data_IF_365390995746
#
_entry.id   IF_365390995746
#
_cell.length_a   1.000
_cell.length_b   1.000
_cell.length_c   1.000
_cell.angle_alpha   90.00
_cell.angle_beta   90.00
_cell.angle_gamma   90.00
#
_symmetry.space_group_name_H-M   'P 1'
#
loop_
_entity.id
_entity.type
_entity.pdbx_description
1 polymer ?
#
# COMPACT_ATOMS: atom_id res chain seq x y z
N UNK A 1 -30.20 17.16 -5.84
CA UNK A 1 -29.66 17.62 -7.00
C UNK A 1 -28.39 18.60 -6.64
N UNK A 2 -27.99 19.00 -5.48
CA UNK A 2 -26.47 20.17 -5.74
C UNK A 2 -25.23 19.48 -5.10
N UNK A 3 -25.47 18.14 -4.47
CA UNK A 3 -24.46 17.50 -3.88
C UNK A 3 -23.15 17.25 -5.14
N UNK A 4 -24.49 16.63 -6.51
CA UNK A 4 -23.38 15.95 -7.14
C UNK A 4 -22.57 16.91 -8.34
N UNK A 5 -22.71 18.41 -8.34
CA UNK A 5 -21.82 18.87 -9.23
C UNK A 5 -20.46 19.69 -8.77
N UNK A 6 -20.88 19.40 -7.33
CA UNK A 6 -19.29 19.73 -6.16
C UNK A 6 -18.30 19.05 -6.30
N UNK A 7 -19.27 17.51 -6.75
CA UNK A 7 -17.81 16.43 -6.91
C UNK A 7 -17.20 16.30 -7.93
N UNK A 8 -18.12 16.62 -9.12
CA UNK A 8 -17.52 16.75 -10.88
C UNK A 8 -16.58 18.18 -10.80
N UNK A 9 -16.55 19.03 -10.40
CA UNK A 9 -15.50 20.51 -10.20
C UNK A 9 -13.92 20.16 -9.57
N UNK A 10 -14.25 19.41 -8.44
CA UNK A 10 -13.41 18.48 -7.85
C UNK A 10 -12.31 18.16 -8.65
N UNK A 11 -12.73 17.16 -9.43
CA UNK A 11 -12.09 15.86 -10.12
C UNK A 11 -11.55 16.63 -11.44
N UNK A 12 -11.88 17.56 -12.02
CA UNK A 12 -11.58 18.26 -13.47
C UNK A 12 -10.47 19.10 -12.85
N UNK A 13 -10.72 19.80 -11.64
CA UNK A 13 -9.44 20.46 -10.97
C UNK A 13 -8.44 19.78 -10.84
N UNK A 14 -8.23 18.58 -10.66
CA UNK A 14 -7.32 17.73 -10.19
C UNK A 14 -6.25 16.95 -11.58
N UNK A 15 -7.69 16.69 -12.38
CA UNK A 15 -6.77 16.11 -13.53
C UNK A 15 -6.35 17.51 -14.54
N UNK A 16 -6.82 18.40 -14.63
CA UNK A 16 -6.10 19.54 -15.21
C UNK A 16 -4.88 20.05 -14.47
N UNK A 17 -4.62 20.11 -13.15
CA UNK A 17 -3.23 20.30 -12.23
C UNK A 17 -2.41 19.21 -12.91
N UNK A 18 -2.58 18.22 -12.50
CA UNK A 18 -1.73 16.83 -13.04
C UNK A 18 -1.14 16.92 -14.56
N UNK A 19 -2.29 17.10 -15.47
CA UNK A 19 -1.72 17.47 -17.00
C UNK A 19 -1.06 18.79 -17.04
N UNK A 20 -1.18 19.76 -16.33
CA UNK A 20 -0.41 20.91 -16.45
C UNK A 20 1.31 21.10 -15.96
N UNK A 21 1.65 20.53 -14.53
CA UNK A 21 2.79 19.17 -14.47
C UNK A 21 3.20 18.74 -15.21
N UNK A 22 2.49 17.75 -15.94
CA UNK A 22 2.99 16.95 -16.91
C UNK A 22 3.37 17.54 -17.97
N UNK A 23 2.82 18.49 -18.56
CA UNK A 23 2.70 19.15 -19.52
C UNK A 23 4.19 20.00 -19.15
N UNK A 24 3.97 20.81 -18.25
CA UNK A 24 5.30 22.16 -18.07
C UNK A 24 6.36 21.13 -17.96
N UNK A 25 6.90 19.47 -17.34
CA UNK A 25 7.63 18.81 -17.69
C UNK A 25 8.68 18.29 -18.62
N UNK A 26 7.29 18.01 -19.66
CA UNK A 26 7.21 17.92 -21.13
C UNK A 26 8.28 19.17 -21.57
N UNK A 27 7.39 19.73 -21.40
CA UNK A 27 8.12 21.36 -22.05
C UNK A 27 9.50 21.50 -21.34
N UNK A 28 9.48 21.31 -20.40
CA UNK A 28 11.47 21.52 -20.30
C UNK A 28 11.88 20.46 -20.49
N UNK A 29 11.76 19.00 -20.67
CA UNK A 29 12.94 18.53 -21.63
C UNK A 29 12.70 18.78 -23.01
N UNK A 30 11.73 19.25 -23.44
CA UNK A 30 11.65 19.42 -25.13
C UNK A 30 12.78 20.54 -25.40
N UNK A 31 12.56 22.06 -24.10
CA UNK A 31 13.31 23.18 -24.53
C UNK A 31 15.48 22.32 -24.37
N UNK A 32 15.44 21.60 -23.48
CA UNK A 32 16.82 21.11 -22.77
C UNK A 32 16.80 20.39 -24.16
N UNK A 33 16.26 19.64 -24.74
CA UNK A 33 16.55 18.46 -26.31
C UNK A 33 16.82 19.79 -26.70
N UNK A 34 15.93 20.33 -27.69
CA UNK A 34 16.34 21.47 -28.44
C UNK A 34 17.70 22.16 -28.40
N UNK A 35 17.88 22.41 -26.96
CA UNK A 35 18.74 23.06 -26.66
C UNK A 35 20.24 22.48 -27.12
N UNK A 36 20.02 21.28 -26.68
CA UNK A 36 21.61 20.21 -27.17
C UNK A 36 21.14 20.02 -28.04
N UNK A 37 20.18 19.82 -29.27
CA UNK A 37 20.85 19.71 -30.78
C UNK A 37 20.84 20.62 -31.44
N UNK A 38 20.56 22.14 -30.65
CA UNK A 38 21.08 23.51 -31.58
C UNK A 38 22.04 23.93 -31.50
N UNK A 39 23.30 23.54 -30.19
CA UNK A 39 24.26 23.97 -29.50
C UNK A 39 25.29 23.13 -30.60
N UNK A 40 27.16 24.08 -29.77
CA UNK A 40 27.90 23.24 -30.35
C UNK A 40 28.07 22.19 -29.76
N UNK A 41 29.15 21.21 -29.76
CA UNK A 41 29.27 19.99 -29.34
C UNK A 41 30.01 20.35 -27.65
N UNK A 42 30.68 21.22 -27.85
CA UNK A 42 30.78 21.20 -25.82
C UNK A 42 29.90 22.07 -25.18
N UNK A 43 29.12 22.82 -25.63
CA UNK A 43 27.98 23.13 -25.11
C UNK A 43 26.35 22.44 -25.04
N UNK A 44 25.81 21.57 -25.79
CA UNK A 44 25.43 20.21 -26.24
C UNK A 44 25.44 19.48 -24.80
N UNK A 45 27.18 19.37 -24.32
CA UNK A 45 27.64 17.97 -23.42
C UNK A 45 26.52 18.85 -22.24
N UNK A 46 27.67 20.38 -21.75
CA UNK A 46 26.86 21.01 -21.21
C UNK A 46 25.34 21.00 -20.28
N UNK A 47 24.43 21.45 -21.35
CA UNK A 47 23.52 20.91 -21.11
C UNK A 47 23.06 19.70 -20.86
N UNK A 48 23.03 19.21 -21.26
CA UNK A 48 22.98 17.66 -21.05
C UNK A 48 23.26 17.10 -19.97
N UNK A 49 24.68 17.05 -19.48
CA UNK A 49 24.89 16.81 -18.33
C UNK A 49 24.89 17.62 -16.77
N UNK A 50 24.35 18.96 -17.27
CA UNK A 50 24.20 19.57 -16.13
C UNK A 50 23.04 20.04 -16.30
N UNK A 51 22.77 20.73 -17.05
CA UNK A 51 21.25 21.57 -17.08
C UNK A 51 19.79 20.50 -16.88
N UNK A 52 19.84 19.88 -17.79
CA UNK A 52 19.15 18.90 -18.32
C UNK A 52 18.51 18.26 -16.68
N UNK A 53 19.69 17.49 -15.54
CA UNK A 53 19.80 17.15 -14.50
C UNK A 53 18.85 17.93 -13.50
N UNK A 54 19.29 19.47 -13.34
CA UNK A 54 18.95 20.10 -12.10
C UNK A 54 17.91 20.26 -12.67
N UNK A 55 16.93 20.72 -14.18
CA UNK A 55 15.68 21.20 -14.37
C UNK A 55 14.97 19.79 -14.25
N UNK A 56 15.38 18.61 -14.33
CA UNK A 56 14.39 17.43 -13.85
C UNK A 56 14.36 16.72 -12.59
N UNK A 57 15.66 17.15 -11.79
CA UNK A 57 15.54 16.78 -10.46
C UNK A 57 15.57 17.69 -8.85
N UNK A 58 15.35 18.76 -9.60
CA UNK A 58 15.22 20.09 -8.81
C UNK A 58 14.14 20.82 -9.16
N UNK A 59 14.19 21.49 -10.48
CA UNK A 59 13.30 22.60 -11.23
C UNK A 59 11.84 21.97 -11.18
N UNK A 60 11.36 20.99 -11.73
CA UNK A 60 10.06 20.18 -12.42
C UNK A 60 9.42 19.56 -10.53
N UNK A 61 10.27 18.76 -9.52
CA UNK A 61 10.04 18.59 -8.52
C UNK A 61 9.71 19.19 -7.26
N UNK A 62 10.37 20.65 -7.88
CA UNK A 62 10.08 21.71 -7.01
C UNK A 62 8.36 22.86 -7.32
N UNK A 63 8.17 22.64 -9.11
CA UNK A 63 7.28 23.21 -9.60
C UNK A 63 5.86 22.28 -9.22
N UNK A 64 6.18 20.88 -9.29
CA UNK A 64 5.12 19.88 -8.76
C UNK A 64 4.61 20.00 -7.24
N UNK A 65 5.71 20.68 -6.45
CA UNK A 65 5.54 20.40 -4.65
C UNK A 65 4.86 22.12 -4.52
N UNK A 66 5.13 23.18 -5.38
CA UNK A 66 4.84 24.33 -5.08
C UNK A 66 2.86 24.43 -5.96
N UNK A 67 3.07 23.54 -7.11
CA UNK A 67 1.84 23.36 -7.46
C UNK A 67 0.79 22.58 -7.06
N UNK A 68 0.99 21.69 -6.60
CA UNK A 68 0.10 20.13 -6.40
C UNK A 68 0.83 19.78 -5.24
N UNK A 69 1.73 19.37 -4.13
CA UNK A 69 1.57 19.00 -2.64
C UNK A 69 1.38 20.27 -1.94
N UNK A 70 2.11 21.03 -1.67
CA UNK A 70 1.62 22.54 -0.94
C UNK A 70 0.33 22.47 -1.11
N UNK A 71 -0.37 23.57 -1.92
CA UNK A 71 -1.32 23.87 -1.58
C UNK A 71 -2.53 23.36 -1.36
N UNK A 72 -2.53 21.54 -1.39
CA UNK A 72 -3.51 20.22 -0.76
C UNK A 72 -3.17 19.78 0.61
N UNK A 73 -1.92 20.29 1.08
CA UNK A 73 -1.52 20.08 2.49
C UNK A 73 -0.94 18.38 2.50
N UNK A 74 -0.65 18.04 1.24
CA UNK A 74 -0.54 16.71 1.22
C UNK A 74 1.54 16.45 1.87
N UNK A 75 1.66 15.46 2.01
CA UNK A 75 2.97 14.54 2.45
C UNK A 75 4.33 15.26 0.98
N UNK A 76 5.34 16.19 1.44
CA UNK A 76 6.53 16.44 0.95
C UNK A 76 7.15 14.87 -0.06
N UNK A 77 6.83 13.77 1.11
CA UNK A 77 7.08 12.27 0.45
C UNK A 77 7.03 12.06 -0.86
N UNK A 78 5.43 12.82 -1.70
CA UNK A 78 4.91 12.97 -3.13
C UNK A 78 5.87 13.59 -4.36
N UNK A 79 6.80 14.20 -4.01
CA UNK A 79 8.03 15.09 -4.62
C UNK A 79 9.07 13.56 -5.14
N UNK A 80 9.57 12.39 -4.10
CA UNK A 80 9.99 11.87 -4.26
C UNK A 80 10.21 10.72 -5.30
N UNK A 81 9.22 10.37 -6.03
CA UNK A 81 9.13 9.99 -7.60
C UNK A 81 9.39 10.59 -8.73
N UNK A 82 9.22 12.09 -8.42
CA UNK A 82 9.31 12.88 -9.44
C UNK A 82 10.87 13.08 -9.74
N UNK A 83 12.01 13.05 -8.22
CA UNK A 83 12.93 13.42 -8.59
C UNK A 83 13.65 12.09 -9.28
N UNK A 84 13.04 10.92 -8.89
CA UNK A 84 13.82 9.76 -9.06
C UNK A 84 13.47 9.26 -10.55
N UNK A 85 12.82 9.90 -10.97
CA UNK A 85 12.10 9.81 -12.25
C UNK A 85 13.06 11.23 -13.35
N UNK A 86 13.43 11.64 -12.76
CA UNK A 86 13.74 12.91 -12.80
C UNK A 86 15.71 12.72 -13.29
N UNK A 87 16.04 11.77 -12.21
CA UNK A 87 17.36 10.98 -12.29
C UNK A 87 17.31 9.90 -13.53
N UNK A 88 16.20 9.50 -13.54
CA UNK A 88 16.52 8.02 -14.55
C UNK A 88 16.29 8.39 -16.09
N UNK A 89 15.66 9.83 -16.61
CA UNK A 89 15.88 10.39 -17.35
C UNK A 89 16.89 11.04 -17.96
N UNK A 90 17.56 12.15 -17.02
CA UNK A 90 18.53 12.34 -17.18
C UNK A 90 19.78 11.48 -17.43
N UNK A 91 19.83 10.25 -16.59
CA UNK A 91 20.58 9.28 -17.07
C UNK A 91 20.42 8.52 -18.24
N UNK A 92 19.37 8.38 -18.91
CA UNK A 92 18.83 8.07 -20.53
C UNK A 92 19.45 9.04 -21.30
N UNK A 93 19.38 10.26 -21.02
CA UNK A 93 19.51 11.70 -21.92
C UNK A 93 21.19 12.01 -22.15
N UNK A 94 22.02 11.40 -21.11
CA UNK A 94 23.19 12.29 -20.87
C UNK A 94 23.97 11.28 -21.98
N UNK A 95 25.09 12.52 -22.40
CA UNK A 95 25.62 12.50 -23.34
C UNK A 95 27.70 12.28 -22.68
N UNK A 96 28.48 10.70 -23.25
CA UNK A 96 29.50 10.71 -22.95
C UNK A 96 29.50 9.93 -21.71
N UNK A 97 28.55 9.64 -20.85
CA UNK A 97 28.12 8.66 -19.67
C UNK A 97 29.05 9.97 -18.46
N UNK A 98 29.53 11.11 -18.60
CA UNK A 98 29.63 11.91 -17.62
C UNK A 98 28.65 12.39 -16.83
N UNK A 99 28.43 11.35 -15.71
CA UNK A 99 27.30 11.37 -15.07
C UNK A 99 27.59 12.58 -13.70
N UNK A 100 29.10 13.22 -13.63
CA UNK A 100 29.04 13.50 -12.24
C UNK A 100 27.78 14.06 -11.45
N UNK A 101 27.07 14.74 -12.09
CA UNK A 101 25.71 15.63 -11.38
C UNK A 101 24.85 14.85 -10.71
N UNK A 102 24.44 14.07 -11.76
CA UNK A 102 23.30 12.95 -11.25
C UNK A 102 23.07 12.11 -10.27
N UNK A 103 24.41 11.72 -9.57
CA UNK A 103 24.96 10.60 -8.24
C UNK A 103 25.08 11.41 -7.11
N UNK A 104 25.60 12.72 -7.13
CA UNK A 104 25.44 13.78 -6.41
C UNK A 104 24.03 13.95 -5.99
N UNK A 105 23.37 14.12 -6.92
CA UNK A 105 21.62 14.67 -6.39
C UNK A 105 21.00 13.38 -6.00
N UNK A 106 21.13 12.51 -6.72
CA UNK A 106 20.41 11.16 -6.31
C UNK A 106 20.74 10.76 -4.53
N UNK A 107 22.17 11.04 -4.45
CA UNK A 107 23.10 11.35 -3.03
C UNK A 107 22.14 12.02 -1.88
N UNK A 108 21.74 13.03 -2.70
CA UNK A 108 21.01 14.03 -1.67
C UNK A 108 19.85 14.10 -1.51
N UNK A 109 19.25 13.53 -2.71
CA UNK A 109 18.04 12.99 -2.80
C UNK A 109 17.57 11.77 -1.66
N UNK A 110 18.55 11.08 -1.54
CA UNK A 110 18.36 9.79 -0.49
C UNK A 110 18.73 10.32 0.94
N UNK A 111 19.67 11.17 1.10
CA UNK A 111 19.60 11.62 2.53
C UNK A 111 18.67 12.63 2.90
N UNK A 112 17.96 13.51 2.06
CA UNK A 112 16.52 13.93 2.37
C UNK A 112 15.58 13.13 2.93
N UNK A 113 15.62 11.72 1.95
CA UNK A 113 14.79 10.70 2.56
C UNK A 113 15.07 9.66 3.89
N UNK A 114 15.99 9.98 4.37
CA UNK A 114 16.65 9.61 5.74
C UNK A 114 16.18 10.68 6.61
N UNK A 115 16.61 11.55 6.22
CA UNK A 115 15.92 12.57 7.40
C UNK A 115 14.70 13.09 7.50
N UNK A 116 13.96 12.71 6.22
CA UNK A 116 12.42 12.67 6.48
C UNK A 116 11.89 11.48 7.26
N UNK A 117 12.33 10.44 7.14
CA UNK A 117 11.93 9.29 7.52
C UNK A 117 12.58 9.02 9.03
N UNK A 118 13.90 9.54 9.68
CA UNK A 118 13.94 9.66 10.54
C UNK A 118 13.43 10.89 11.38
N UNK A 119 12.85 12.07 11.03
CA UNK A 119 11.63 12.81 11.25
C UNK A 119 10.62 12.48 11.88
N UNK A 120 10.42 11.32 11.31
CA UNK A 120 8.72 10.51 11.19
C UNK A 120 8.82 9.48 12.01
N UNK A 121 9.83 8.55 12.31
CA UNK A 121 10.40 7.61 12.85
C UNK A 121 9.94 7.91 14.50
N UNK A 122 10.73 8.89 14.88
CA UNK A 122 10.23 8.77 16.82
C UNK A 122 8.66 9.52 16.85
N UNK A 123 7.79 10.18 15.53
CA UNK A 123 6.72 10.23 16.02
C UNK A 123 5.74 8.59 16.06
N UNK A 124 6.17 8.40 15.02
CA UNK A 124 5.06 6.73 14.88
C UNK A 124 5.83 5.94 16.36
N UNK A 125 6.82 6.13 16.23
CA UNK A 125 7.25 5.12 17.39
C UNK A 125 7.09 6.01 18.94
N UNK A 126 6.82 7.44 19.12
CA UNK A 126 6.09 7.68 20.12
C UNK A 126 4.04 7.06 20.08
N UNK A 127 3.78 7.00 18.76
CA UNK A 127 2.35 6.65 18.88
C UNK A 127 1.80 5.26 18.81
N UNK A 128 2.68 4.55 18.48
CA UNK A 128 3.13 3.31 18.82
C UNK A 128 3.59 2.93 20.88
N UNK A 129 4.04 3.07 20.78
CA UNK A 129 4.39 3.41 22.57
C UNK A 129 2.82 3.53 23.00
N UNK A 130 2.15 5.06 22.59
CA UNK A 130 1.11 5.35 23.28
C UNK A 130 0.23 4.51 23.29
N UNK A 131 0.22 3.82 22.38
CA UNK A 131 -1.00 2.93 21.93
C UNK A 131 -0.82 1.25 22.55
N UNK A 132 0.27 0.92 22.72
CA UNK A 132 1.09 0.07 23.61
C UNK A 132 0.13 0.01 24.71
N UNK A 133 0.19 0.92 25.30
CA UNK A 133 0.12 1.46 27.27
C UNK A 133 -1.40 1.32 26.96
N UNK A 134 -1.96 1.72 26.48
CA UNK A 134 -3.78 1.67 26.06
C UNK A 134 -3.95 0.33 25.32
N UNK A 135 -3.44 -0.18 25.28
CA UNK A 135 -3.76 -1.79 24.13
C UNK A 135 -3.86 -2.95 24.69
N UNK A 136 -3.42 -2.71 26.63
CA UNK A 136 -4.09 -4.47 27.02
C UNK A 136 -5.13 -4.91 26.72
N UNK A 137 -6.30 -3.41 26.95
CA UNK A 137 -7.48 -3.77 26.81
C UNK A 137 -7.88 -3.64 25.06
N UNK A 138 -7.26 -3.50 24.41
CA UNK A 138 -7.73 -2.99 22.56
C UNK A 138 -8.27 -4.24 21.98
N UNK A 139 -9.34 -4.31 21.96
CA UNK A 139 -9.76 -5.43 20.50
C UNK A 139 -9.36 -5.18 19.40
N UNK A 140 -8.32 -4.47 18.77
CA UNK A 140 -7.49 -4.48 17.65
C UNK A 140 -6.30 -5.62 17.78
N UNK A 141 -6.24 -6.04 16.92
CA UNK A 141 -4.99 -6.66 16.10
C UNK A 141 -3.88 -5.97 15.77
N UNK A 142 -2.35 -6.42 15.58
CA UNK A 142 -1.47 -5.49 15.27
C UNK A 142 -1.70 -5.18 14.00
N UNK A 143 -2.37 -5.37 12.95
CA UNK A 143 -2.26 -4.48 12.21
C UNK A 143 -3.31 -3.66 11.99
N UNK A 144 -4.31 -3.53 12.57
CA UNK A 144 -5.24 -2.48 13.37
C UNK A 144 -4.43 -1.69 13.86
N UNK A 145 -3.47 -1.76 14.78
CA UNK A 145 -3.33 -1.05 15.82
C UNK A 145 -2.41 0.12 15.15
N UNK A 146 -0.93 -1.13 14.37
CA UNK A 146 0.00 -0.13 13.50
C UNK A 146 -1.21 0.78 12.53
N UNK A 147 -2.28 0.86 12.12
CA UNK A 147 -3.08 1.25 11.18
C UNK A 147 -3.93 3.08 11.58
N UNK A 148 -3.92 2.34 12.51
CA UNK A 148 -4.81 3.19 13.64
C UNK A 148 -3.32 4.51 14.18
N UNK A 149 -2.70 4.33 14.56
CA UNK A 149 -1.10 4.75 15.00
C UNK A 149 -0.43 5.75 13.65
N UNK A 150 -0.35 5.10 12.89
CA UNK A 150 -0.21 5.95 11.50
C UNK A 150 -0.86 6.81 10.99
N UNK A 151 -2.28 6.87 10.84
CA UNK A 151 -3.38 7.33 10.33
C UNK A 151 -3.54 8.52 11.31
N UNK A 152 -3.31 8.38 13.00
CA UNK A 152 -3.26 9.12 13.96
C UNK A 152 -2.02 10.21 13.38
N UNK A 153 -0.71 9.94 13.33
CA UNK A 153 0.25 10.71 13.09
C UNK A 153 -0.02 11.67 11.61
N UNK A 154 -0.39 10.84 10.74
CA UNK A 154 0.09 11.00 8.85
C UNK A 154 -1.59 11.40 8.36
N UNK A 155 -2.46 11.45 8.97
CA UNK A 155 -4.11 11.46 8.67
C UNK A 155 -4.17 10.10 7.76
N UNK A 156 -5.64 10.12 7.19
CA UNK A 156 -6.00 8.77 6.53
C UNK A 156 -5.65 9.47 5.50
N UNK A 157 -4.86 8.53 4.97
CA UNK A 157 -4.46 8.52 3.39
C UNK A 157 -3.76 7.33 2.95
N UNK A 158 -3.40 7.05 1.50
CA UNK A 158 -2.87 5.89 1.08
C UNK A 158 -1.67 5.45 1.57
N UNK A 159 -0.85 6.64 1.56
CA UNK A 159 0.64 5.91 1.93
C UNK A 159 1.09 5.62 3.22
N UNK A 160 0.18 6.66 4.32
CA UNK A 160 -0.42 6.30 5.81
C UNK A 160 -0.64 4.84 6.16
N UNK A 161 -1.85 4.20 5.48
CA UNK A 161 -1.81 2.79 5.45
C UNK A 161 -1.21 1.74 4.64
N UNK A 162 -0.47 1.95 3.81
CA UNK A 162 1.14 1.43 3.50
C UNK A 162 1.93 1.24 4.04
N UNK A 163 2.31 2.30 5.06
CA UNK A 163 3.38 2.74 5.68
C UNK A 163 2.65 1.61 7.04
N UNK A 164 1.47 1.50 7.35
CA UNK A 164 0.80 0.41 8.24
C UNK A 164 0.72 -1.03 8.39
N UNK A 165 0.45 -0.77 6.70
CA UNK A 165 0.82 -2.49 6.17
C UNK A 165 2.40 -3.14 6.42
N UNK A 166 3.47 -2.19 6.30
CA UNK A 166 4.88 -2.42 5.86
C UNK A 166 5.14 -2.70 7.47
N UNK A 167 4.95 -1.73 8.82
CA UNK A 167 5.17 -2.09 10.05
C UNK A 167 4.14 -3.30 10.77
N UNK A 168 3.20 -3.52 10.34
CA UNK A 168 2.43 -4.90 10.78
C UNK A 168 3.18 -6.04 10.05
N UNK A 169 3.54 -5.77 8.76
CA UNK A 169 4.44 -6.99 8.03
C UNK A 169 5.07 -7.20 8.87
N UNK A 170 6.52 -6.84 9.30
CA UNK A 170 7.65 -6.56 9.90
C UNK A 170 7.32 -7.06 11.54
N UNK A 171 5.84 -6.74 12.10
CA UNK A 171 5.43 -7.39 13.35
C UNK A 171 5.13 -8.71 13.36
N UNK A 172 4.53 -9.06 12.46
CA UNK A 172 4.06 -10.60 11.94
C UNK A 172 5.42 -11.47 11.67
N UNK A 173 6.61 -10.83 10.78
CA UNK A 173 7.22 -11.48 10.52
C UNK A 173 8.26 -12.07 11.44
N UNK A 174 8.52 -10.68 12.65
CA UNK A 174 9.64 -10.93 13.26
C UNK A 174 8.89 -11.06 15.23
N UNK A 175 7.65 -11.39 15.43
CA UNK A 175 7.27 -10.71 16.44
C UNK A 175 6.38 -11.63 17.19
N UNK A 176 5.88 -12.56 15.71
CA UNK A 176 4.38 -12.96 16.35
C UNK A 176 4.46 -14.50 16.45
N UNK A 177 5.62 -15.53 16.57
CA UNK A 177 5.73 -16.55 16.60
C UNK A 177 5.70 -17.01 17.81
N UNK A 178 5.08 -17.85 18.06
CA UNK A 178 4.78 -18.84 19.46
C UNK A 178 3.51 -17.96 20.06
N UNK A 179 2.64 -16.80 19.74
CA UNK A 179 1.62 -16.27 20.41
C UNK A 179 0.18 -16.89 19.72
N UNK A 180 -0.59 -16.91 20.69
CA UNK A 180 -1.51 -17.47 20.35
C UNK A 180 -2.55 -16.56 19.24
N UNK A 181 -3.65 -16.70 18.91
CA UNK A 181 -4.66 -15.96 18.09
C UNK A 181 -5.27 -14.93 18.93
N UNK A 182 -5.63 -13.76 18.01
CA UNK A 182 -6.13 -12.76 19.15
C UNK A 182 -7.60 -12.72 19.33
N UNK A 183 -7.78 -13.04 20.34
CA UNK A 183 -9.36 -13.47 20.26
C UNK A 183 -9.42 -12.74 21.83
N UNK A 184 -10.41 -11.53 22.07
CA UNK A 184 -10.81 -11.04 23.39
C UNK A 184 -11.98 -11.53 23.82
N UNK A 185 -11.81 -11.24 25.32
CA UNK A 185 -12.98 -12.83 26.04
C UNK A 185 -14.27 -12.15 25.66
N UNK A 186 -15.02 -11.28 25.03
CA UNK A 186 -16.27 -10.79 24.72
C UNK A 186 -16.35 -10.76 23.37
N UNK A 187 -15.89 -11.78 22.77
CA UNK A 187 -15.88 -12.54 20.83
C UNK A 187 -15.53 -13.46 21.18
N UNK A 188 -16.34 -13.80 19.44
CA UNK A 188 -16.23 -15.83 19.16
C UNK A 188 -15.82 -15.34 18.58
N UNK A 189 -14.44 -16.29 18.00
CA UNK A 189 -13.21 -16.24 16.89
C UNK A 189 -13.64 -17.17 15.85
N UNK A 190 -14.02 -16.99 14.45
CA UNK A 190 -14.32 -17.98 13.52
C UNK A 190 -12.81 -17.77 12.55
N UNK A 191 -11.86 -18.96 12.63
CA UNK A 191 -11.20 -18.61 11.66
C UNK A 191 -11.10 -18.94 10.33
N UNK A 192 -10.55 -19.04 9.60
CA UNK A 192 -10.59 -18.37 7.74
C UNK A 192 -9.70 -18.92 6.89
N UNK A 193 -8.69 -19.98 7.56
CA UNK A 193 -7.61 -20.29 7.12
C UNK A 193 -7.20 -22.15 7.26
N UNK A 194 -7.69 -22.31 7.49
CA UNK A 194 -7.92 -23.71 7.91
C UNK A 194 -8.14 -24.84 6.70
N UNK A 195 -9.26 -24.75 6.26
CA UNK A 195 -10.59 -25.15 5.44
C UNK A 195 -10.45 -24.43 3.78
N UNK A 196 -9.41 -23.15 4.04
CA UNK A 196 -8.73 -22.65 2.49
C UNK A 196 -7.82 -23.13 2.14
N UNK A 197 -7.14 -24.11 2.44
CA UNK A 197 -5.83 -24.33 2.18
C UNK A 197 -4.72 -23.37 1.69
N UNK A 198 -4.89 -22.03 2.30
CA UNK A 198 -4.04 -21.06 2.46
C UNK A 198 -2.81 -21.16 2.59
N UNK A 199 -2.68 -21.74 3.86
CA UNK A 199 -1.69 -22.03 4.46
C UNK A 199 -0.77 -22.85 3.32
N UNK A 200 -1.05 -24.06 3.22
CA UNK A 200 -0.73 -24.89 2.64
C UNK A 200 0.33 -24.38 0.64
N UNK A 201 -0.68 -23.98 0.04
CA UNK A 201 -0.55 -22.95 -1.15
C UNK A 201 0.28 -21.80 -0.51
N UNK A 202 0.57 -21.21 0.13
CA UNK A 202 1.44 -20.28 0.72
C UNK A 202 2.80 -20.92 1.14
N UNK A 203 2.74 -22.24 1.83
CA UNK A 203 3.74 -22.93 1.53
C UNK A 203 4.77 -23.28 0.59
N UNK A 204 3.78 -24.06 -0.12
CA UNK A 204 4.30 -24.28 -1.48
C UNK A 204 4.71 -22.92 -2.63
N UNK A 205 3.87 -21.86 -1.97
CA UNK A 205 4.49 -21.15 -2.80
C UNK A 205 5.90 -20.59 -2.71
N UNK A 206 6.17 -20.11 -1.80
CA UNK A 206 7.49 -19.90 -0.84
C UNK A 206 8.51 -20.97 -1.02
N UNK A 207 8.38 -22.24 -1.30
CA UNK A 207 9.20 -23.15 -1.78
C UNK A 207 9.54 -23.45 -3.09
N UNK A 208 8.77 -23.13 -3.98
CA UNK A 208 8.57 -22.83 -5.35
C UNK A 208 9.10 -21.50 -5.82
N UNK A 209 8.94 -20.16 -5.10
CA UNK A 209 9.64 -19.59 -5.56
C UNK A 209 11.06 -19.13 -4.89
N UNK A 210 11.47 -19.42 -3.72
CA UNK A 210 13.17 -19.65 -3.23
C UNK A 210 13.44 -20.69 -4.00
N UNK A 211 13.13 -21.61 -4.67
CA UNK A 211 14.05 -22.09 -6.00
C UNK A 211 13.80 -21.32 -7.19
N UNK A 212 12.98 -21.00 -7.36
CA UNK A 212 12.84 -20.11 -9.05
C UNK A 212 13.67 -19.10 -8.45
N UNK A 213 13.65 -18.58 -7.58
CA UNK A 213 14.62 -17.15 -7.16
C UNK A 213 16.02 -17.40 -7.51
N UNK A 214 16.80 -18.75 -6.92
CA UNK A 214 18.09 -18.90 -7.35
C UNK A 214 17.96 -19.44 -9.07
N UNK A 215 17.36 -20.32 -9.44
CA UNK A 215 17.74 -20.02 -11.36
C UNK A 215 17.49 -18.62 -11.93
N UNK A 216 16.48 -18.34 -11.81
CA UNK A 216 16.01 -16.37 -12.05
C UNK A 216 17.10 -15.83 -11.96
N UNK A 217 18.06 -15.80 -10.62
CA UNK A 217 19.35 -15.00 -9.95
C UNK A 217 20.62 -15.56 -11.30
N UNK A 218 20.84 -16.87 -11.00
CA UNK A 218 21.82 -17.31 -12.42
C UNK A 218 21.68 -17.20 -13.84
N UNK A 219 20.38 -17.10 -13.90
CA UNK A 219 19.85 -16.79 -15.26
C UNK A 219 20.48 -15.29 -15.92
N UNK A 220 20.04 -14.00 -14.69
CA UNK A 220 19.91 -12.71 -14.97
C UNK A 220 21.45 -12.47 -15.10
N UNK A 221 21.97 -12.92 -13.86
CA UNK A 221 23.39 -12.98 -13.60
C UNK A 221 24.49 -12.56 -14.88
N UNK A 222 24.00 -13.67 -15.71
CA UNK A 222 24.59 -13.64 -16.94
C UNK A 222 24.36 -12.38 -17.82
N UNK A 223 23.34 -11.80 -17.70
CA UNK A 223 22.96 -10.62 -18.59
C UNK A 223 23.42 -9.54 -17.84
N UNK A 224 22.97 -9.27 -16.63
CA UNK A 224 23.12 -8.10 -15.42
C UNK A 224 23.74 -8.41 -13.99
N UNK A 225 24.72 -8.08 -13.31
CA UNK A 225 24.49 -8.23 -12.26
C UNK A 225 23.71 -7.58 -11.35
N UNK A 226 23.30 -6.66 -11.91
CA UNK A 226 22.75 -5.11 -11.18
C UNK A 226 21.08 -5.82 -11.26
N UNK A 227 20.88 -5.98 -12.42
CA UNK A 227 19.07 -6.97 -12.58
C UNK A 227 19.28 -8.37 -12.01
N UNK A 228 20.06 -9.05 -11.83
CA UNK A 228 19.84 -9.97 -11.23
C UNK A 228 19.99 -9.98 -9.58
N UNK A 229 20.52 -8.73 -8.89
CA UNK A 229 20.01 -7.95 -7.65
C UNK A 229 19.00 -7.93 -7.29
N UNK A 230 18.45 -6.78 -8.26
CA UNK A 230 16.85 -6.15 -8.27
C UNK A 230 15.94 -7.10 -7.81
N UNK A 231 15.97 -8.27 -8.92
CA UNK A 231 15.23 -9.16 -8.65
C UNK A 231 14.95 -10.37 -7.61
N UNK A 232 16.17 -10.70 -7.50
CA UNK A 232 16.39 -11.22 -6.10
C UNK A 232 15.82 -10.89 -4.84
N UNK A 233 15.93 -9.50 -4.75
CA UNK A 233 15.37 -8.55 -3.78
C UNK A 233 14.00 -8.28 -3.85
N UNK A 234 13.37 -8.18 -5.07
CA UNK A 234 12.03 -7.92 -5.46
C UNK A 234 11.48 -9.38 -4.46
N UNK A 235 11.80 -10.41 -4.97
CA UNK A 235 11.26 -11.84 -4.68
C UNK A 235 11.38 -11.72 -3.28
N UNK A 236 12.90 -11.72 -2.88
CA UNK A 236 12.73 -11.99 -1.37
C UNK A 236 11.85 -11.44 -0.55
N UNK A 237 11.41 -9.86 -1.00
CA UNK A 237 10.52 -9.08 -0.11
C UNK A 237 9.05 -9.60 -0.24
N UNK A 238 8.86 -9.82 -1.66
CA UNK A 238 7.36 -10.96 -1.89
C UNK A 238 7.16 -12.29 -0.90
N UNK A 239 8.49 -12.88 -1.00
CA UNK A 239 8.24 -14.18 0.01
C UNK A 239 8.08 -13.56 1.56
N UNK A 240 9.03 -12.44 2.46
CA UNK A 240 8.33 -11.96 3.66
C UNK A 240 6.78 -11.27 3.56
N UNK A 241 6.71 -10.76 2.60
CA UNK A 241 5.23 -10.35 2.64
C UNK A 241 4.36 -11.52 2.70
N UNK A 242 4.42 -12.81 1.86
CA UNK A 242 3.43 -13.79 1.74
C UNK A 242 3.42 -14.60 3.15
N UNK A 243 4.97 -15.04 3.59
CA UNK A 243 4.67 -15.16 5.29
C UNK A 243 4.46 -14.65 6.33
N UNK A 244 4.84 -13.06 5.63
CA UNK A 244 3.60 -12.42 7.14
C UNK A 244 2.14 -11.94 7.02
N UNK A 245 1.69 -12.07 5.86
CA UNK A 245 -0.03 -12.20 5.76
C UNK A 245 -0.18 -13.57 6.07
N UNK A 246 0.54 -14.37 5.86
CA UNK A 246 -0.32 -15.78 6.19
C UNK A 246 0.23 -16.26 7.41
N UNK A 247 1.03 -15.58 8.35
CA UNK A 247 1.07 -15.12 9.93
C UNK A 247 0.14 -14.60 10.31
N UNK A 248 -0.46 -13.45 9.98
CA UNK A 248 -1.49 -12.57 9.87
C UNK A 248 -3.05 -13.35 9.99
N UNK A 249 -3.11 -13.91 8.90
CA UNK A 249 -4.59 -14.52 9.15
C UNK A 249 -4.70 -15.26 10.02
N UNK A 250 -3.46 -16.07 10.48
CA UNK A 250 -3.75 -16.80 11.63
C UNK A 250 -4.20 -16.30 12.68
N UNK A 251 -3.30 -15.00 13.14
CA UNK A 251 -3.24 -14.85 14.19
C UNK A 251 -4.39 -13.66 14.28
N UNK A 252 -5.11 -13.37 13.49
CA UNK A 252 -6.39 -12.15 13.31
C UNK A 252 -7.26 -12.71 12.64
N UNK A 253 -8.29 -13.80 13.60
CA UNK A 253 -9.45 -14.43 13.43
C UNK A 253 -10.46 -13.44 12.73
N UNK A 254 -11.88 -13.81 12.23
CA UNK A 254 -12.81 -13.08 12.26
C UNK A 254 -13.24 -13.01 13.76
N UNK A 255 -13.98 -11.64 14.33
CA UNK A 255 -14.65 -11.77 15.23
C UNK A 255 -16.01 -11.34 15.62
N UNK A 256 -16.60 -11.96 16.19
CA UNK A 256 -17.86 -12.01 16.57
C UNK A 256 -18.54 -11.64 17.75
N UNK A 257 -18.98 -10.30 18.00
CA UNK A 257 -19.77 -10.05 19.79
C UNK A 257 -21.06 -9.84 19.36
N UNK A 258 -21.86 -9.52 21.09
CA UNK A 258 -23.37 -8.77 20.69
C UNK A 258 -23.28 -8.19 20.09
N UNK A 259 -22.47 -6.74 19.75
CA UNK A 259 -22.90 -5.25 19.15
C UNK A 259 -21.76 -5.10 18.12
N UNK A 260 -20.68 -6.29 17.61
CA UNK A 260 -19.79 -6.03 16.10
C UNK A 260 -19.59 -6.71 15.97
N UNK A 261 -18.72 -6.80 14.58
CA UNK A 261 -18.44 -8.02 14.05
C UNK A 261 -17.29 -7.31 13.37
N UNK A 262 -16.29 -7.82 13.57
CA UNK A 262 -14.76 -7.38 13.28
C UNK A 262 -14.47 -8.59 12.16
N UNK A 263 -14.72 -8.43 10.95
CA UNK A 263 -14.19 -8.88 9.02
C UNK A 263 -12.52 -8.73 9.27
N UNK A 264 -11.43 -9.90 9.61
CA UNK A 264 -10.21 -9.33 9.44
C UNK A 264 -9.62 -10.31 7.83
N UNK A 265 -9.01 -9.86 7.36
CA UNK A 265 -8.46 -10.08 6.06
C UNK A 265 -6.42 -10.30 6.05
N UNK A 266 -6.06 -10.55 6.92
CA UNK A 266 -4.40 -10.99 7.01
C UNK A 266 -4.21 -9.57 6.84
N UNK A 267 -3.05 -9.25 6.31
CA UNK A 267 -2.22 -7.98 6.48
C UNK A 267 -3.34 -6.60 6.01
N UNK A 268 -4.30 -6.91 5.27
CA UNK A 268 -4.84 -5.86 4.60
C UNK A 268 -6.09 -5.14 5.60
N UNK A 269 -6.95 -4.41 4.92
CA UNK A 269 -7.87 -3.33 6.16
C UNK A 269 -8.94 -4.14 5.92
N UNK A 270 -9.61 -4.60 7.23
CA UNK A 270 -10.68 -5.39 7.13
C UNK A 270 -11.97 -4.91 7.08
N UNK A 271 -12.98 -5.04 7.62
CA UNK A 271 -14.25 -4.07 7.77
C UNK A 271 -14.93 -4.63 8.97
N UNK A 272 -14.70 -3.71 9.50
CA UNK A 272 -15.93 -3.41 11.21
C UNK A 272 -17.02 -3.19 10.62
N UNK A 273 -18.05 -3.78 11.68
CA UNK A 273 -19.42 -3.44 11.19
C UNK A 273 -20.61 -3.19 12.67
N UNK A 274 -21.64 -3.20 12.65
CA UNK A 274 -22.52 -3.56 14.07
C UNK A 274 -23.04 -4.32 13.57
N UNK A 275 -23.18 -5.47 14.58
CA UNK A 275 -24.08 -6.77 14.17
C UNK A 275 -25.63 -6.24 13.55
N UNK A 276 -26.35 -5.63 14.24
CA UNK A 276 -27.34 -4.94 13.90
C UNK A 276 -27.49 -4.71 12.77
N UNK A 277 -26.27 -4.33 12.24
CA UNK A 277 -26.57 -4.01 10.67
C UNK A 277 -26.76 -5.33 9.92
N UNK A 278 -26.57 -6.10 10.23
CA UNK A 278 -26.39 -7.59 9.47
C UNK A 278 -27.68 -8.04 8.78
N UNK A 279 -27.98 -7.93 8.11
CA UNK A 279 -29.55 -8.63 7.35
C UNK A 279 -29.70 -10.08 7.36
N UNK A 280 -28.69 -10.74 7.07
CA UNK A 280 -28.60 -11.99 6.53
C UNK A 280 -27.35 -12.54 6.12
N UNK A 281 -27.24 -13.52 6.51
CA UNK A 281 -25.21 -14.64 6.30
C UNK A 281 -26.16 -15.83 4.96
N UNK A 282 -25.37 -15.76 3.97
CA UNK A 282 -25.82 -16.82 2.91
C UNK A 282 -25.12 -17.65 2.75
N UNK A 283 -25.10 -19.00 2.59
CA UNK A 283 -23.80 -19.67 2.71
C UNK A 283 -24.09 -20.51 0.86
N UNK A 284 -22.71 -20.47 0.68
CA UNK A 284 -22.82 -20.70 -0.95
C UNK A 284 -22.50 -19.57 -1.50
N UNK A 285 -22.90 -20.22 -2.96
CA UNK A 285 -22.64 -18.68 -4.02
C UNK A 285 -24.31 -17.82 -4.08
N UNK A 286 -23.86 -16.16 -4.17
CA UNK A 286 -25.19 -15.26 -4.34
C UNK A 286 -24.70 -14.37 -5.31
N UNK A 287 -25.05 -14.35 -6.31
CA UNK A 287 -25.17 -12.86 -7.38
C UNK A 287 -25.34 -11.49 -6.99
N UNK A 288 -24.84 -11.32 -6.19
CA UNK A 288 -24.64 -9.42 -5.77
C UNK A 288 -23.57 -8.87 -7.05
N UNK A 289 -24.34 -7.75 -7.25
CA UNK A 289 -24.26 -6.91 -7.67
C UNK A 289 -22.73 -6.41 -7.42
N UNK A 290 -21.44 -6.34 -8.84
CA UNK A 290 -20.71 -6.02 -8.78
C UNK A 290 -19.76 -4.61 -7.78
N UNK A 291 -21.10 -3.79 -8.14
CA UNK A 291 -20.81 -2.25 -7.16
C UNK A 291 -20.85 -2.15 -6.17
N UNK A 292 -21.56 -3.12 -5.21
CA UNK A 292 -21.55 -2.71 -4.18
C UNK A 292 -21.26 -4.08 -3.16
N UNK A 293 -20.38 -4.66 -3.66
CA UNK A 293 -19.76 -6.01 -3.05
C UNK A 293 -18.16 -6.01 -3.02
N UNK A 294 -17.97 -6.45 -1.79
CA UNK A 294 -16.57 -6.51 -1.36
C UNK A 294 -16.27 -8.00 -0.80
N UNK A 295 -14.79 -8.54 -2.02
CA UNK A 295 -14.34 -9.58 -1.80
C UNK A 295 -13.18 -10.14 -0.51
N UNK A 296 -13.41 -10.63 0.84
CA UNK A 296 -12.69 -10.59 1.50
C UNK A 296 -12.28 -12.37 1.88
N UNK A 297 -13.00 -13.69 1.02
CA UNK A 297 -13.04 -14.34 1.16
C UNK A 297 -11.45 -14.75 0.77
N UNK A 298 -10.41 -16.23 1.81
CA UNK A 298 -9.56 -17.16 1.27
C UNK A 298 -9.89 -17.69 0.20
N UNK A 299 -8.63 -18.31 -0.39
CA UNK A 299 -9.15 -19.06 -1.45
C UNK A 299 -8.94 -20.16 -1.04
N UNK A 300 -10.29 -20.62 -1.63
CA UNK A 300 -10.49 -22.54 -1.45
C UNK A 300 -11.58 -22.95 -0.69
N UNK A 301 -12.09 -22.04 0.36
CA UNK A 301 -12.64 -21.75 1.26
C UNK A 301 -14.21 -21.87 1.10
N UNK A 302 -15.16 -22.20 1.76
CA UNK A 302 -16.81 -22.49 0.84
C UNK A 302 -17.25 -20.28 1.05
N UNK A 303 -18.09 -20.28 0.19
CA UNK A 303 -18.19 -18.50 0.11
C UNK A 303 -19.09 -18.74 0.88
N UNK A 304 -19.32 -17.95 1.82
CA UNK A 304 -20.28 -17.11 2.98
C UNK A 304 -20.45 -14.87 2.58
N UNK A 305 -21.96 -15.29 2.46
CA UNK A 305 -22.16 -13.93 2.59
C UNK A 305 -22.64 -13.28 3.73
N UNK A 306 -21.83 -12.06 3.80
CA UNK A 306 -23.09 -10.93 5.28
C UNK A 306 -23.53 -10.21 4.22
N UNK A 307 -24.71 -9.84 4.48
CA UNK A 307 -25.62 -8.81 4.24
C UNK A 307 -25.65 -8.44 4.89
N UNK A 308 -25.73 -6.62 4.36
CA UNK A 308 -26.01 -5.84 5.44
C UNK A 308 -27.50 -4.92 5.00
N UNK A 309 -28.40 -4.86 5.96
CA UNK A 309 -29.40 -3.69 5.92
C UNK A 309 -29.29 -2.55 5.31
N UNK A 310 -27.90 -1.78 5.74
CA UNK A 310 -27.94 -0.41 5.37
C UNK A 310 -26.16 -1.05 5.08
N UNK A 311 -26.52 -0.32 3.24
CA UNK A 311 -25.12 0.34 2.99
C UNK A 311 -23.93 1.03 3.86
N UNK A 312 -22.76 -0.02 3.79
CA UNK A 312 -22.02 0.83 4.33
C UNK A 312 -20.28 1.69 3.62
N UNK A 313 -20.01 2.62 4.13
CA UNK A 313 -18.79 3.02 2.94
C UNK A 313 -17.63 2.70 3.77
N UNK A 314 -16.75 1.61 2.29
CA UNK A 314 -15.27 1.26 2.50
C UNK A 314 -14.70 2.04 1.79
N UNK A 315 -13.35 2.10 2.22
CA UNK A 315 -12.27 2.82 2.12
C UNK A 315 -10.90 2.11 1.70
N UNK A 316 -11.09 1.12 0.43
CA UNK A 316 -9.94 0.50 -0.13
C UNK A 316 -8.54 1.19 0.62
N UNK A 317 -7.52 0.23 0.39
CA UNK A 317 -6.28 0.49 0.42
C UNK A 317 -5.92 1.85 -0.55
N UNK A 318 -6.12 1.30 -2.03
CA UNK A 318 -5.84 1.82 -3.06
C UNK A 318 -7.13 2.22 -3.69
N UNK A 319 -7.42 3.23 -4.13
CA UNK A 319 -8.40 3.61 -4.73
C UNK A 319 -9.72 4.88 -4.19
N UNK A 320 -10.93 5.14 -4.55
CA UNK A 320 -12.15 5.29 -3.96
C UNK A 320 -12.76 4.85 -3.08
N UNK A 321 -13.35 5.70 -1.94
CA UNK A 321 -14.18 4.72 -1.08
C UNK A 321 -15.61 4.13 -2.15
N UNK A 322 -16.05 2.74 -1.54
CA UNK A 322 -17.13 2.51 -2.21
C UNK A 322 -17.90 1.69 -1.22
N UNK A 323 -19.14 2.01 -1.74
CA UNK A 323 -20.82 2.07 -0.54
C UNK A 323 -20.63 0.09 -1.03
N UNK A 324 -20.55 -0.57 -0.32
CA UNK A 324 -20.90 -1.89 0.28
C UNK A 324 -21.88 -2.65 0.71
N UNK A 325 -22.58 -3.39 0.52
CA UNK A 325 -23.62 -3.98 0.92
C UNK A 325 -23.44 -5.59 1.14
N UNK A 326 -22.49 -5.76 0.15
CA UNK A 326 -22.15 -7.50 0.14
C UNK A 326 -20.89 -7.79 0.63
N UNK A 327 -20.67 -8.67 1.38
CA UNK A 327 -19.55 -8.78 2.02
C UNK A 327 -19.15 -10.48 1.89
N UNK A 328 -17.99 -11.16 1.44
CA UNK A 328 -17.75 -12.15 0.75
C UNK A 328 -16.52 -12.58 1.67
N UNK A 329 -17.23 -13.70 2.68
CA UNK A 329 -15.79 -13.74 3.45
C UNK A 329 -15.96 -15.69 3.29
N UNK A 330 -14.71 -16.43 3.62
CA UNK A 330 -14.79 -18.10 4.01
C UNK A 330 -14.36 -17.83 5.58
N UNK A 331 -15.88 -18.25 6.53
CA UNK A 331 -14.90 -19.04 7.84
C UNK A 331 -14.73 -20.18 7.67
N UNK A 332 -14.03 -20.83 8.86
CA UNK A 332 -14.17 -22.37 8.65
C UNK A 332 -15.10 -23.28 9.05
N UNK A 333 -15.78 -22.81 9.69
CA UNK A 333 -17.18 -22.84 10.29
C UNK A 333 -18.34 -21.92 10.08
N UNK A 334 -18.50 -21.82 8.88
CA UNK A 334 -19.74 -21.04 8.19
C UNK A 334 -21.24 -21.44 9.12
N UNK A 335 -21.83 -22.41 9.33
CA UNK A 335 -22.69 -22.70 9.82
C UNK A 335 -22.58 -21.87 11.23
N UNK A 336 -21.63 -22.44 12.20
CA UNK A 336 -21.53 -21.53 13.59
C UNK A 336 -21.15 -20.00 13.38
N UNK A 337 -19.90 -19.51 12.34
CA UNK A 337 -20.31 -18.03 12.37
C UNK A 337 -21.84 -17.17 11.43
N UNK A 338 -23.50 -18.38 10.96
CA UNK A 338 -24.03 -17.90 10.43
C UNK A 338 -25.04 -17.47 12.26
N UNK A 339 -24.62 -18.87 12.80
CA UNK A 339 -25.58 -18.35 13.65
C UNK A 339 -25.43 -17.68 15.19
N UNK A 340 -23.64 -17.34 15.08
CA UNK A 340 -23.27 -16.23 15.95
C UNK A 340 -23.40 -14.70 15.05
N UNK A 341 -23.91 -14.78 14.24
CA UNK A 341 -24.64 -13.09 13.21
C UNK A 341 -26.06 -13.29 13.43
N UNK A 342 -27.03 -13.97 13.42
CA UNK A 342 -28.22 -14.03 13.39
C UNK A 342 -28.99 -14.18 14.57
N UNK A 343 -28.39 -14.75 15.77
CA UNK A 343 -29.00 -15.24 17.05
C UNK A 343 -28.52 -14.29 17.95
#
# INVERSE_FOLDING_TARGET
MRLGLMETTGNGRRAATLLGVGALFATICLIDILCAGLSEPGSAALTANIALPLDLMVVAPLAFWLAYVRPRGKSPILVLPVIYLGGAASSAMSIDGQFALVPCLLVAAAAVDVAVLCSEVPRIARAVRALSCEARDSQLSPSERFQHCVEGVMGISAPARMLAMELAMWWYLLRSWGKPAHCPEDFAAFSYHRESNATALATVLVFLASLETIVVHIALSRVSAALAIVATLATVYALVWLVANTRAMVLAPILVSESRVLIRWGLFPGVHLDRSNVADVVIGDLDAPRGERVDLSSLGGPPCWVVLREPMERKPLIGRAKTVRYIKVSPDDAVGFRHALLE
#
